data_IF_055607742236
#
_entry.id   IF_055607742236
#
_cell.length_a   1.000
_cell.length_b   1.000
_cell.length_c   1.000
_cell.angle_alpha   90.00
_cell.angle_beta   90.00
_cell.angle_gamma   90.00
#
_symmetry.space_group_name_H-M   'P 1'
#
loop_
_entity.id
_entity.type
_entity.pdbx_description
1 polymer ?
#
# COMPACT_ATOMS: atom_id res chain seq x y z
N UNK A 1 9.89 -18.16 -48.39
CA UNK A 1 9.06 -16.95 -47.86
C UNK A 1 9.25 -17.41 -45.79
N UNK A 2 10.27 -17.14 -45.33
CA UNK A 2 10.01 -17.93 -44.37
C UNK A 2 10.21 -16.51 -43.34
N UNK A 3 11.07 -15.30 -43.55
CA UNK A 3 10.91 -13.71 -42.67
C UNK A 3 9.56 -13.40 -42.39
N UNK A 4 8.10 -13.64 -42.82
CA UNK A 4 6.69 -13.07 -42.36
C UNK A 4 6.44 -13.42 -40.72
N UNK A 5 7.06 -15.34 -40.58
CA UNK A 5 6.64 -15.46 -39.19
C UNK A 5 7.24 -15.16 -38.14
N UNK A 6 9.34 -14.84 -38.53
CA UNK A 6 9.70 -14.01 -37.41
C UNK A 6 8.99 -12.75 -37.18
N UNK A 7 8.71 -12.14 -38.12
CA UNK A 7 8.07 -10.41 -37.87
C UNK A 7 6.74 -10.77 -37.11
N UNK A 8 5.88 -11.65 -37.07
CA UNK A 8 4.59 -11.62 -36.92
C UNK A 8 4.88 -12.13 -35.40
N UNK A 9 6.07 -13.27 -34.72
CA UNK A 9 5.95 -13.18 -33.53
C UNK A 9 6.91 -12.07 -32.66
N UNK A 10 7.62 -11.37 -33.17
CA UNK A 10 8.37 -10.39 -32.60
C UNK A 10 7.32 -9.14 -32.44
N UNK A 11 6.08 -8.80 -33.52
CA UNK A 11 5.09 -8.01 -33.25
C UNK A 11 4.04 -8.18 -31.99
N UNK A 12 3.70 -9.28 -32.09
CA UNK A 12 3.06 -10.14 -30.79
C UNK A 12 4.06 -10.12 -29.27
N UNK A 13 5.34 -10.58 -29.32
CA UNK A 13 6.21 -10.08 -27.89
C UNK A 13 6.04 -8.26 -27.93
N UNK A 14 6.44 -7.83 -28.38
CA UNK A 14 6.02 -5.98 -28.74
C UNK A 14 4.85 -5.60 -27.60
N UNK A 15 3.51 -6.36 -28.22
CA UNK A 15 2.33 -6.01 -28.01
C UNK A 15 2.56 -6.42 -26.62
N UNK A 16 2.62 -7.17 -26.17
CA UNK A 16 2.50 -8.31 -24.93
C UNK A 16 3.32 -7.52 -23.58
N UNK A 17 4.94 -7.01 -24.06
CA UNK A 17 5.67 -6.00 -23.23
C UNK A 17 4.73 -4.60 -22.79
N UNK A 18 4.26 -4.19 -23.76
CA UNK A 18 3.31 -2.89 -23.72
C UNK A 18 2.07 -3.41 -22.71
N UNK A 19 1.55 -3.93 -22.87
CA UNK A 19 0.46 -4.28 -21.83
C UNK A 19 0.76 -4.63 -20.69
N UNK A 20 1.77 -5.69 -20.38
CA UNK A 20 2.54 -5.42 -19.27
C UNK A 20 3.12 -4.57 -18.70
N UNK A 21 3.55 -3.64 -19.25
CA UNK A 21 4.26 -1.89 -19.05
C UNK A 21 2.99 -1.15 -18.18
N UNK A 22 1.83 -1.29 -19.14
CA UNK A 22 0.39 -0.55 -19.24
C UNK A 22 0.04 -0.41 -17.66
N UNK A 23 -0.11 -2.30 -17.49
CA UNK A 23 -0.41 -2.97 -16.64
C UNK A 23 0.17 -2.59 -14.81
N UNK A 24 1.41 -2.78 -15.06
CA UNK A 24 2.21 -2.39 -13.83
C UNK A 24 2.56 -0.94 -13.78
N UNK A 25 1.99 -0.05 -14.57
CA UNK A 25 1.68 1.39 -14.43
C UNK A 25 0.15 1.91 -14.07
N UNK A 26 -0.77 1.30 -14.21
CA UNK A 26 -1.54 1.23 -13.49
C UNK A 26 -1.73 0.57 -12.03
N UNK A 27 -1.13 -0.52 -11.88
CA UNK A 27 -0.53 -1.13 -10.40
C UNK A 27 -0.86 0.21 -9.70
N UNK A 28 0.88 0.68 -9.89
CA UNK A 28 1.55 1.32 -9.59
C UNK A 28 0.82 2.83 -9.48
N UNK A 29 -0.40 3.17 -10.17
CA UNK A 29 -0.78 4.28 -9.52
C UNK A 29 -2.42 3.91 -8.45
N UNK A 30 -2.47 2.82 -8.66
CA UNK A 30 -4.05 1.93 -7.72
C UNK A 30 -3.12 2.19 -6.50
N UNK A 31 -2.35 1.44 -6.45
CA UNK A 31 -1.19 1.06 -4.78
C UNK A 31 -0.16 2.06 -4.60
N UNK A 32 -0.38 3.17 -5.30
CA UNK A 32 0.92 4.12 -4.92
C UNK A 32 0.74 4.57 -3.23
N UNK A 33 0.98 4.68 -2.40
CA UNK A 33 0.96 5.03 -1.11
C UNK A 33 2.04 6.61 -0.89
N UNK A 34 2.28 6.97 -2.32
CA UNK A 34 3.14 8.82 -2.48
C UNK A 34 1.47 9.29 -2.28
N UNK A 35 1.52 10.10 -1.56
CA UNK A 35 0.11 10.91 -1.00
C UNK A 35 -0.87 10.57 0.24
N UNK A 36 -0.81 9.48 0.35
CA UNK A 36 -1.49 9.19 1.73
C UNK A 36 -1.24 10.07 2.67
N UNK A 37 -2.42 10.50 3.79
CA UNK A 37 -1.53 11.34 4.54
C UNK A 37 -1.04 10.51 5.76
N UNK A 38 -0.94 10.93 7.22
CA UNK A 38 -0.10 10.71 7.94
C UNK A 38 -0.83 9.44 8.81
N UNK A 39 -2.25 9.46 8.53
CA UNK A 39 -3.38 8.49 9.11
C UNK A 39 -2.96 7.35 8.53
N UNK A 40 -2.58 7.49 7.25
CA UNK A 40 -2.14 6.09 6.48
C UNK A 40 -0.87 5.27 6.79
N UNK A 41 -0.44 6.05 7.85
CA UNK A 41 1.06 5.35 8.27
C UNK A 41 0.92 4.95 9.93
N UNK A 42 -0.58 5.40 10.61
CA UNK A 42 -0.42 5.08 11.62
C UNK A 42 -1.09 3.49 11.42
N UNK A 43 -0.78 2.67 12.13
CA UNK A 43 -1.03 1.30 12.39
C UNK A 43 -1.84 1.08 13.95
N UNK A 44 -2.55 0.97 14.33
CA UNK A 44 -3.33 0.12 15.45
C UNK A 44 -2.51 -1.21 15.81
N UNK A 45 -2.23 -1.46 17.45
CA UNK A 45 -2.01 -2.70 17.61
C UNK A 45 -2.67 -3.38 18.99
N UNK A 46 -3.41 -4.45 18.78
CA UNK A 46 -3.53 -4.98 20.15
C UNK A 46 -2.88 -5.60 20.66
N UNK A 47 -3.64 -5.65 22.39
CA UNK A 47 -3.33 -6.52 23.32
C UNK A 47 -2.23 -7.29 23.44
N UNK A 48 -2.69 -8.35 21.88
CA UNK A 48 -1.93 -9.60 21.81
C UNK A 48 -0.62 -9.09 20.66
N UNK A 49 -0.38 -7.78 19.80
CA UNK A 49 0.42 -7.70 19.63
C UNK A 49 -0.07 -7.71 17.69
N UNK A 50 -0.93 -8.22 17.50
CA UNK A 50 -1.60 -7.77 16.07
C UNK A 50 -2.12 -6.63 15.59
N UNK A 51 -2.01 -6.14 14.51
CA UNK A 51 -2.41 -5.26 13.54
C UNK A 51 -3.61 -5.29 13.42
N UNK A 52 -4.30 -4.16 13.79
CA UNK A 52 -5.82 -3.58 13.44
C UNK A 52 -6.49 -2.77 12.76
N UNK A 53 -6.98 -2.41 11.76
CA UNK A 53 -8.07 -1.57 11.49
C UNK A 53 -8.62 -0.65 12.30
N UNK A 54 -8.99 -1.28 14.08
CA UNK A 54 -9.91 -0.78 14.71
C UNK A 54 -8.80 0.20 16.02
N UNK A 55 -9.35 1.61 15.86
CA UNK A 55 -8.41 2.43 16.41
C UNK A 55 -8.77 1.73 17.97
N UNK A 56 -7.84 1.67 18.94
CA UNK A 56 -8.28 1.29 20.36
C UNK A 56 -9.30 2.12 21.03
N UNK A 57 -10.48 1.61 21.92
CA UNK A 57 -10.75 2.26 22.45
C UNK A 57 -10.01 3.49 23.53
N UNK A 58 -10.33 4.63 23.45
CA UNK A 58 -9.64 5.53 24.30
C UNK A 58 -10.14 5.18 25.84
N UNK A 59 -8.64 4.26 26.54
CA UNK A 59 -8.69 4.33 27.69
C UNK A 59 -8.62 5.49 28.28
N UNK A 60 -9.29 5.86 28.73
CA UNK A 60 -9.07 6.91 29.74
C UNK A 60 -8.26 7.11 30.74
N UNK A 61 -7.21 7.61 30.42
CA UNK A 61 -5.91 7.91 30.96
C UNK A 61 -6.73 8.81 32.38
N UNK A 62 -6.78 8.22 33.88
CA UNK A 62 -6.96 9.25 34.60
C UNK A 62 -5.83 9.94 35.23
N UNK A 63 -5.42 11.39 34.73
CA UNK A 63 -4.28 12.08 34.98
C UNK A 63 -4.09 11.63 36.58
N UNK A 64 -3.06 10.96 37.10
CA UNK A 64 -2.55 10.84 38.23
C UNK A 64 -2.64 12.41 38.97
N UNK A 65 -3.38 12.84 39.09
CA UNK A 65 -3.36 13.84 39.67
C UNK A 65 -1.93 13.70 40.90
N UNK A 66 -0.78 14.71 40.58
CA UNK A 66 0.39 14.42 41.76
C UNK A 66 -0.45 15.68 42.71
N UNK A 67 -1.09 15.22 43.68
CA UNK A 67 -1.64 16.09 44.39
C UNK A 67 -0.03 16.78 45.36
N UNK A 68 -0.17 17.47 45.27
CA UNK A 68 0.58 18.80 46.02
C UNK A 68 0.53 17.93 48.00
N UNK A 69 2.21 17.57 48.23
CA UNK A 69 1.91 17.88 50.07
C UNK A 69 3.19 18.53 50.32
N UNK A 70 3.05 19.27 51.34
CA UNK A 70 3.30 21.06 51.32
C UNK A 70 4.71 21.43 51.45
#
# INVERSE_FOLDING_TARGET
>A
MADSFSKKQQHKKKILKQKEKDQKKADRKLHNNKGKGFDSMLIYVDENGHFTDTKPEPKLVIKKETTKNP
#
